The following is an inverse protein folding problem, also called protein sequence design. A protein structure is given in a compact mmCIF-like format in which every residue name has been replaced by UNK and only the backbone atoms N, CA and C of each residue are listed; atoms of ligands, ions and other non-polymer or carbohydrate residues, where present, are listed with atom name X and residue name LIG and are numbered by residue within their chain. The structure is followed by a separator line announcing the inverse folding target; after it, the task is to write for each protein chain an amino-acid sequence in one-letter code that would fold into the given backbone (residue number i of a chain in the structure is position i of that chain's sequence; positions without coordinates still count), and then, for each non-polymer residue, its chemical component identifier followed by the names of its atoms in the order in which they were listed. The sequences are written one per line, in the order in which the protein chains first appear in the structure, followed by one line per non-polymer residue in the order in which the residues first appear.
data_IF_364824567777
#
_entry.id   IF_364824567777
#
_cell.length_a   1.000
_cell.length_b   1.000
_cell.length_c   1.000
_cell.angle_alpha   90.00
_cell.angle_beta   90.00
_cell.angle_gamma   90.00
#
_symmetry.space_group_name_H-M   'P 1'
#
loop_
_entity.id
_entity.type
_entity.pdbx_description
1 polymer ?
#
# COMPACT_ATOMS: atom_id res chain seq x y z
N UNK A 1 5.13 19.47 9.54
CA UNK A 1 6.61 19.45 8.84
C UNK A 1 5.16 18.71 7.19
N UNK A 2 4.95 19.73 6.43
CA UNK A 2 4.27 18.86 5.18
C UNK A 2 5.03 17.85 4.47
N UNK A 3 5.49 16.48 4.21
CA UNK A 3 6.36 15.36 3.60
C UNK A 3 5.80 16.36 2.05
N UNK A 4 7.10 16.69 1.54
CA UNK A 4 7.18 17.11 0.14
C UNK A 4 5.62 16.15 -0.80
N UNK A 5 5.28 17.09 -1.30
CA UNK A 5 4.55 16.49 -2.65
C UNK A 5 5.97 16.61 -3.88
N UNK A 6 6.58 15.32 -4.35
CA UNK A 6 6.58 15.30 -4.64
C UNK A 6 6.05 14.77 -5.34
N UNK A 7 5.74 15.05 -6.68
CA UNK A 7 5.08 14.54 -7.98
C UNK A 7 5.18 13.12 -8.24
N UNK A 8 4.58 12.32 -7.66
CA UNK A 8 4.66 11.07 -7.57
C UNK A 8 3.56 10.61 -8.06
N UNK A 9 4.19 10.12 -9.59
CA UNK A 9 3.93 9.62 -10.88
C UNK A 9 3.41 8.13 -10.19
N UNK A 10 2.41 7.53 -10.13
CA UNK A 10 1.83 6.01 -10.16
C UNK A 10 1.30 5.74 -11.72
N UNK A 11 2.11 4.24 -11.54
CA UNK A 11 1.82 3.66 -12.56
C UNK A 11 0.71 3.00 -12.59
N UNK A 12 -0.56 3.16 -11.83
CA UNK A 12 -1.96 2.68 -12.00
C UNK A 12 -2.92 3.69 -12.01
N UNK A 13 -4.06 3.82 -12.16
CA UNK A 13 -4.78 4.81 -11.58
C UNK A 13 -5.25 4.49 -10.50
N UNK A 14 -5.95 3.30 -10.07
CA UNK A 14 -5.93 2.83 -8.73
C UNK A 14 -4.95 2.77 -7.46
N UNK A 15 -3.56 3.15 -7.42
CA UNK A 15 -2.61 3.68 -6.73
C UNK A 15 -2.88 5.11 -6.47
N UNK A 16 -2.88 6.19 -7.78
CA UNK A 16 -3.45 7.87 -7.60
C UNK A 16 -4.69 7.76 -6.98
N UNK A 17 -5.52 6.98 -7.20
CA UNK A 17 -7.05 7.06 -6.09
C UNK A 17 -6.74 6.32 -4.67
N UNK A 18 -5.94 5.69 -4.45
CA UNK A 18 -5.61 5.02 -3.41
C UNK A 18 -4.78 5.71 -2.46
N UNK A 19 -3.94 6.55 -2.95
CA UNK A 19 -3.20 7.79 -2.51
C UNK A 19 -4.08 9.28 -1.68
N UNK A 20 -4.52 9.28 -2.58
CA UNK A 20 -6.08 10.24 -2.84
C UNK A 20 -6.64 9.75 -1.54
N UNK A 21 -7.32 8.37 -1.25
CA UNK A 21 -7.73 8.70 -0.17
C UNK A 21 -7.00 8.12 1.33
N UNK A 22 -6.02 7.90 1.79
CA UNK A 22 -5.25 7.86 2.34
C UNK A 22 -5.27 9.37 3.11
N UNK A 23 -4.89 10.72 2.26
CA UNK A 23 -4.58 11.75 1.87
C UNK A 23 -5.91 12.45 2.63
N UNK A 24 -6.93 11.86 1.91
CA UNK A 24 -8.51 12.86 2.62
C UNK A 24 -8.57 12.47 3.80
N UNK A 25 -7.61 11.21 4.49
CA UNK A 25 -8.03 10.62 5.97
C UNK A 25 -6.59 11.08 7.19
N UNK A 26 -6.07 11.84 5.92
CA UNK A 26 -4.49 12.23 6.61
C UNK A 26 -3.75 10.98 7.10
N UNK A 27 -4.05 9.87 6.87
CA UNK A 27 -2.91 9.23 7.25
C UNK A 27 -1.40 9.37 6.05
N UNK A 28 -0.49 8.98 7.45
CA UNK A 28 1.05 9.07 6.64
C UNK A 28 1.10 7.88 5.50
N UNK A 29 1.94 8.18 3.83
CA UNK A 29 2.03 7.08 3.71
C UNK A 29 3.32 7.06 2.74
N UNK A 30 4.01 6.36 2.43
CA UNK A 30 4.90 6.31 1.24
C UNK A 30 4.87 5.87 -0.01
N UNK A 31 4.97 5.63 -1.39
CA UNK A 31 4.69 4.82 -2.54
C UNK A 31 6.21 4.48 -2.85
N UNK A 32 5.78 2.86 -2.99
CA UNK A 32 6.55 1.89 -3.04
C UNK A 32 7.81 2.40 -2.60
N UNK A 33 8.24 2.48 -1.08
CA UNK A 33 9.80 2.91 -0.66
C UNK A 33 10.99 1.75 -0.29
N UNK A 34 10.28 0.43 -0.47
CA UNK A 34 10.67 -0.51 -0.03
C UNK A 34 10.46 -2.01 -0.84
N UNK A 35 11.93 -2.59 -1.46
CA UNK A 35 11.83 -3.22 -1.93
C UNK A 35 12.43 -4.83 -1.35
N UNK A 36 12.04 -6.01 -1.34
CA UNK A 36 11.96 -7.06 -0.82
C UNK A 36 12.89 -8.01 -1.74
N UNK A 37 14.01 -8.81 -1.20
CA UNK A 37 14.28 -9.54 -2.02
C UNK A 37 14.01 -11.15 -1.64
N UNK A 38 12.71 -12.01 -2.66
CA UNK A 38 12.22 -12.92 -1.87
C UNK A 38 12.92 -14.11 -2.52
N UNK A 39 13.34 -14.61 -3.50
CA UNK A 39 14.61 -15.59 -3.85
C UNK A 39 16.14 -14.90 -4.17
N UNK A 40 17.04 -15.59 -3.99
CA UNK A 40 18.14 -15.59 -5.10
C UNK A 40 18.74 -17.06 -6.02
N UNK A 41 19.73 -16.54 -6.97
CA UNK A 41 20.18 -17.59 -7.52
C UNK A 41 21.54 -17.66 -6.88
N UNK A 42 22.02 -19.02 -7.35
CA UNK A 42 23.58 -19.47 -6.81
C UNK A 42 24.48 -18.37 -6.45
N UNK A 43 24.61 -17.20 -7.31
CA UNK A 43 26.07 -16.42 -7.18
C UNK A 43 25.20 -15.12 -6.20
N UNK A 44 23.94 -15.79 -5.48
CA UNK A 44 23.52 -14.38 -4.71
C UNK A 44 22.64 -13.36 -5.16
N UNK A 45 22.40 -13.22 -6.59
CA UNK A 45 21.83 -12.17 -7.21
C UNK A 45 20.32 -12.12 -7.09
N UNK A 46 19.64 -10.89 -6.87
CA UNK A 46 18.28 -11.20 -6.79
C UNK A 46 17.84 -11.71 -7.83
N UNK A 47 16.99 -12.99 -7.72
CA UNK A 47 15.90 -13.61 -9.14
C UNK A 47 14.82 -13.55 -8.87
N UNK A 48 13.68 -12.83 -7.61
CA UNK A 48 12.38 -12.26 -7.42
C UNK A 48 12.24 -11.37 -6.49
N UNK A 49 12.42 -9.96 -6.82
CA UNK A 49 12.05 -9.02 -5.93
C UNK A 49 10.32 -8.58 -5.96
N UNK A 50 9.61 -8.15 -4.95
CA UNK A 50 8.62 -7.48 -4.41
C UNK A 50 9.03 -6.16 -3.58
N UNK A 51 8.36 -5.24 -4.57
CA UNK A 51 7.85 -3.71 -3.48
C UNK A 51 6.55 -3.81 -3.70
N UNK A 52 5.96 -3.44 -2.42
CA UNK A 52 4.43 -3.20 -2.25
C UNK A 52 4.29 -1.95 -2.63
N UNK A 53 2.62 -1.88 -2.78
CA UNK A 53 2.52 -0.50 -3.66
C UNK A 53 2.66 0.58 -2.59
N UNK A 54 2.40 0.65 -1.57
CA UNK A 54 2.23 1.39 -0.38
C UNK A 54 2.86 0.83 0.99
N UNK A 55 3.53 2.02 1.68
CA UNK A 55 4.10 1.81 3.01
C UNK A 55 2.86 3.01 3.86
N UNK A 56 2.11 2.77 5.34
CA UNK A 56 2.14 3.57 6.00
C UNK A 56 2.77 3.38 7.75
N UNK A 57 3.85 4.50 7.60
CA UNK A 57 4.30 4.80 9.12
C UNK A 57 4.05 4.18 10.25
N UNK A 58 2.75 5.08 10.36
CA UNK A 58 1.78 5.40 11.69
C UNK A 58 1.42 4.16 11.83
N UNK A 59 1.03 3.22 11.34
CA UNK A 59 0.80 1.62 11.60
C UNK A 59 1.90 0.71 11.54
N UNK A 60 2.96 0.76 10.94
CA UNK A 60 3.43 0.30 10.85
C UNK A 60 3.34 -1.15 9.36
N UNK A 61 2.65 -0.39 8.19
CA UNK A 61 2.04 -1.48 7.49
C UNK A 61 2.66 -1.50 6.53
N UNK A 62 2.70 -2.28 5.54
CA UNK A 62 2.63 -2.26 3.98
C UNK A 62 1.54 -2.92 3.42
N UNK A 63 1.23 -2.46 2.39
CA UNK A 63 -0.06 -2.45 1.35
C UNK A 63 0.00 -2.98 0.21
N UNK A 64 -1.02 -3.80 -0.07
CA UNK A 64 -0.30 -4.41 -2.06
C UNK A 64 -2.20 -4.05 -2.22
N UNK A 65 -2.32 -3.54 -3.76
CA UNK A 65 -3.63 -3.50 -4.21
C UNK A 65 -3.93 -4.61 -5.01
N UNK A 66 -4.90 -4.80 -4.71
CA UNK A 66 -5.63 -6.09 -5.82
C UNK A 66 -5.97 -5.30 -6.72
N UNK A 67 -6.26 -5.85 -7.71
CA UNK A 67 -6.79 -5.47 -9.03
C UNK A 67 -8.27 -6.52 -9.35
N UNK A 68 -9.07 -6.29 -10.27
CA UNK A 68 -10.17 -7.42 -10.43
C UNK A 68 -9.51 -8.22 -11.61
N UNK A 69 -8.08 -8.41 -11.70
CA UNK A 69 -7.55 -9.61 -12.63
C UNK A 69 -6.98 -10.99 -11.76
N UNK A 70 -7.68 -12.01 -11.33
CA UNK A 70 -7.81 -13.17 -10.33
C UNK A 70 -5.98 -13.61 -10.80
N UNK A 71 -5.89 -13.90 -11.91
CA UNK A 71 -4.52 -14.09 -12.20
C UNK A 71 -3.61 -13.21 -11.69
N UNK A 72 -3.51 -12.09 -12.14
CA UNK A 72 -2.70 -11.38 -10.87
C UNK A 72 -3.00 -11.01 -9.72
N UNK A 73 -4.15 -10.86 -8.43
CA UNK A 73 -3.58 -11.33 -7.43
C UNK A 73 -3.15 -12.87 -6.90
N UNK A 74 -3.30 -13.56 -7.68
CA UNK A 74 -2.73 -14.92 -7.31
C UNK A 74 -0.75 -14.67 -7.27
N UNK A 75 -0.35 -13.99 -7.83
CA UNK A 75 0.90 -13.65 -8.14
C UNK A 75 1.04 -12.94 -6.82
N UNK A 76 0.59 -12.02 -6.80
CA UNK A 76 0.62 -10.85 -5.81
C UNK A 76 0.57 -11.85 -4.42
N UNK A 77 -0.36 -12.66 -4.06
CA UNK A 77 -0.43 -13.27 -3.06
C UNK A 77 0.79 -14.67 -2.70
N UNK A 78 1.35 -15.41 -3.95
CA UNK A 78 2.37 -16.00 -3.90
C UNK A 78 3.32 -15.25 -3.15
N UNK A 79 3.88 -13.93 -3.88
CA UNK A 79 4.85 -13.04 -3.19
C UNK A 79 4.82 -12.76 -2.16
N UNK A 80 3.65 -12.23 -1.85
CA UNK A 80 3.12 -11.89 -0.58
C UNK A 80 3.11 -13.13 0.80
N UNK A 81 2.80 -14.24 0.35
CA UNK A 81 3.25 -15.32 1.02
C UNK A 81 4.90 -15.85 1.37
N UNK A 82 5.84 -15.56 -0.09
CA UNK A 82 6.82 -15.82 0.30
C UNK A 82 7.56 -14.84 1.07
N UNK A 83 7.37 -13.47 1.10
CA UNK A 83 7.73 -12.53 1.65
C UNK A 83 7.54 -12.94 3.49
N UNK A 84 6.18 -13.05 3.77
CA UNK A 84 5.77 -13.37 5.62
C UNK A 84 6.87 -14.60 5.84
N UNK A 85 7.41 -15.74 5.00
CA UNK A 85 8.18 -16.80 5.18
C UNK A 85 9.03 -16.35 5.55
N UNK A 86 10.08 -15.70 5.16
CA UNK A 86 11.29 -15.21 5.34
C UNK A 86 10.93 -14.26 6.49
N UNK A 87 10.22 -13.13 6.58
CA UNK A 87 10.41 -11.79 7.30
C UNK A 87 8.76 -12.18 7.92
N UNK A 88 8.52 -12.47 9.28
CA UNK A 88 7.48 -12.73 9.79
C UNK A 88 6.83 -11.55 10.40
N UNK A 89 7.98 -10.75 10.85
CA UNK A 89 8.60 -9.26 11.33
C UNK A 89 7.63 -8.09 10.34
N UNK A 90 7.77 -8.49 9.09
CA UNK A 90 6.73 -7.72 7.89
C UNK A 90 5.40 -7.56 8.37
N UNK A 91 4.36 -6.65 8.28
CA UNK A 91 3.06 -6.57 8.65
C UNK A 91 2.44 -6.14 6.99
N UNK A 92 2.03 -6.86 6.21
CA UNK A 92 1.55 -6.66 4.92
C UNK A 92 -0.26 -6.83 4.58
N UNK A 93 -0.63 -6.06 4.00
CA UNK A 93 -1.92 -6.11 3.51
C UNK A 93 -2.32 -6.17 2.26
N UNK A 94 -2.88 -7.40 1.55
CA UNK A 94 -3.39 -7.48 0.58
C UNK A 94 -4.96 -6.64 -0.09
N UNK A 95 -5.20 -5.76 -0.66
CA UNK A 95 -6.61 -4.73 -0.11
C UNK A 95 -6.69 -4.40 -1.43
N UNK A 96 -8.14 -4.24 -1.53
CA UNK A 96 -8.74 -3.78 -2.62
C UNK A 96 -9.59 -2.27 -2.15
N UNK A 97 -9.34 -1.52 -3.25
CA UNK A 97 -9.78 0.02 -2.71
C UNK A 97 -11.03 0.04 -1.89
N UNK A 98 -11.98 -0.91 -2.83
CA UNK A 98 -13.27 -1.19 -1.82
C UNK A 98 -13.02 -1.84 -0.31
N UNK A 99 -11.96 -2.51 -0.35
CA UNK A 99 -11.98 -3.23 0.93
C UNK A 99 -11.49 -2.16 1.93
N UNK A 100 -10.46 -1.09 1.74
CA UNK A 100 -9.97 -0.05 2.20
C UNK A 100 -11.22 1.06 2.71
N UNK A 101 -11.89 1.28 1.43
CA UNK A 101 -12.94 2.07 1.63
C UNK A 101 -14.05 1.73 2.70
N UNK A 102 -14.50 0.23 2.90
CA UNK A 102 -14.96 -0.40 3.67
C UNK A 102 -14.11 -0.38 5.63
N UNK A 103 -13.12 -0.31 5.22
CA UNK A 103 -12.50 -0.76 6.42
C UNK A 103 -12.35 1.07 6.85
N UNK A 104 -12.40 1.68 6.53
CA UNK A 104 -12.72 3.32 7.26
C UNK A 104 -14.20 3.90 7.37
N UNK A 105 -14.95 3.08 6.78
CA UNK A 105 -16.74 3.17 6.50
C UNK A 105 -16.95 3.03 8.05
N UNK A 106 -16.18 1.62 8.74
CA UNK A 106 -16.38 0.39 9.86
C UNK A 106 -15.65 1.04 11.34
N UNK A 107 -14.44 1.71 10.78
CA UNK A 107 -13.81 1.88 12.14
C UNK A 107 -13.79 3.45 12.23
N UNK A 108 -14.91 3.77 11.90
CA UNK A 108 -15.11 5.23 12.46
C UNK A 108 -14.10 6.60 12.60
N UNK A 109 -13.26 6.58 11.22
CA UNK A 109 -12.61 7.61 10.64
C UNK A 109 -13.91 8.70 10.16
N UNK A 110 -14.54 9.36 11.23
CA UNK A 110 -15.29 10.37 11.32
C UNK A 110 -15.22 11.22 10.06
N UNK A 111 -15.99 11.37 9.53
CA UNK A 111 -15.79 12.49 8.09
C UNK A 111 -14.69 13.71 9.11
N UNK A 112 -13.74 13.94 8.78
CA UNK A 112 -12.73 15.20 8.92
C UNK A 112 -13.99 16.32 8.45
N UNK A 113 -14.20 17.54 9.51
CA UNK A 113 -15.52 17.88 9.68
C UNK A 113 -15.27 18.99 8.45
N UNK A 114 -16.04 18.93 7.22
CA UNK A 114 -15.90 19.80 6.17
C UNK A 114 -15.93 21.35 6.64
N UNK A 115 -15.05 21.73 6.40
CA UNK A 115 -14.18 22.91 6.68
C UNK A 115 -14.90 23.82 5.59
N UNK A 116 -16.35 24.22 5.47
CA UNK A 116 -16.98 25.19 5.00
C UNK A 116 -16.38 26.05 5.45
N UNK A 117 -14.82 26.91 5.16
CA UNK A 117 -14.48 28.50 5.15
C UNK A 117 -16.21 29.07 4.62
N UNK A 118 -16.76 29.52 6.04
CA UNK A 118 -17.44 30.25 5.89
C UNK A 118 -16.76 31.51 6.51
N UNK A 119 -16.26 32.36 5.65
CA UNK A 119 -16.19 33.96 5.42
C UNK A 119 -15.72 34.60 4.08
#
# INVERSE_FOLDING_TARGET
MRGRKATVAFMHPSEEAFARLLDYYKIRWEYEPHTFVLRTDEDGNPKECFTPDFYLPDYNLYVELTVRRANINRRKRRKIALLRAQRPDINIKLMSPRDFQKLMLKYGVERAPMSHTEE
#
